data_IF_238571483310
#
_entry.id   IF_238571483310
#
_cell.length_a   1.000
_cell.length_b   1.000
_cell.length_c   1.000
_cell.angle_alpha   90.00
_cell.angle_beta   90.00
_cell.angle_gamma   90.00
#
_symmetry.space_group_name_H-M   'P 1'
#
loop_
_entity.id
_entity.type
_entity.pdbx_description
1 polymer ?
#
# COMPACT_ATOMS: atom_id res chain seq x y z
N UNK A 1 -2.02 9.08 -20.13
CA UNK A 1 -2.11 7.42 -20.55
C UNK A 1 -0.89 6.88 -20.95
N UNK A 2 0.33 7.67 -21.10
CA UNK A 2 1.20 7.45 -21.72
C UNK A 2 2.05 6.27 -21.34
N UNK A 3 2.10 6.92 -19.93
CA UNK A 3 2.78 6.17 -18.80
C UNK A 3 2.08 5.00 -18.24
N UNK A 4 0.78 4.60 -18.62
CA UNK A 4 0.17 4.08 -17.91
C UNK A 4 0.68 2.27 -18.03
N UNK A 5 0.17 1.75 -19.45
CA UNK A 5 1.06 0.67 -19.74
C UNK A 5 2.56 0.35 -19.73
N UNK A 6 3.25 1.48 -19.56
CA UNK A 6 4.92 1.03 -19.14
C UNK A 6 4.58 0.39 -17.28
N UNK A 7 3.98 1.19 -16.70
CA UNK A 7 3.86 0.76 -15.33
C UNK A 7 2.51 -0.58 -14.83
N UNK A 8 2.03 -0.92 -15.90
CA UNK A 8 1.20 -1.99 -15.44
C UNK A 8 2.21 -3.21 -15.84
N UNK A 9 3.31 -3.03 -17.42
CA UNK A 9 4.12 -4.21 -17.25
C UNK A 9 5.14 -4.15 -16.19
N UNK A 10 5.27 -3.17 -15.75
CA UNK A 10 6.67 -3.23 -14.19
C UNK A 10 5.57 -4.04 -13.29
N UNK A 11 4.30 -3.86 -13.02
CA UNK A 11 3.50 -4.75 -11.58
C UNK A 11 3.29 -6.27 -12.17
N UNK A 12 3.17 -6.70 -13.39
CA UNK A 12 3.37 -7.65 -13.91
C UNK A 12 4.75 -8.58 -13.78
N UNK A 13 5.27 -7.50 -13.98
CA UNK A 13 7.47 -8.31 -13.88
C UNK A 13 7.49 -8.51 -12.58
N UNK A 14 8.26 -9.69 -12.00
CA UNK A 14 8.79 -10.11 -10.82
C UNK A 14 7.76 -9.65 -9.61
N UNK A 15 8.46 -9.35 -8.11
CA UNK A 15 7.60 -9.32 -7.34
C UNK A 15 7.24 -8.12 -6.40
N UNK A 16 6.57 -7.64 -7.11
CA UNK A 16 5.51 -6.38 -7.26
C UNK A 16 4.72 -6.06 -5.79
N UNK A 17 4.84 -5.20 -5.19
CA UNK A 17 4.91 -4.70 -4.15
C UNK A 17 3.27 -3.66 -3.97
N UNK A 18 2.25 -3.57 -3.96
CA UNK A 18 1.48 -2.41 -3.45
C UNK A 18 1.35 -1.45 -2.40
N UNK A 19 1.72 -0.79 -2.29
CA UNK A 19 2.05 0.35 -1.23
C UNK A 19 0.72 1.46 -1.34
N UNK A 20 -0.21 1.45 -0.42
CA UNK A 20 -1.32 1.92 -0.27
C UNK A 20 -0.94 2.87 0.94
N UNK A 21 -1.30 4.28 0.33
CA UNK A 21 -1.14 5.45 1.30
C UNK A 21 -2.04 6.22 0.89
N UNK A 22 -2.84 6.69 2.42
CA UNK A 22 -4.39 7.18 2.21
C UNK A 22 -3.71 8.68 3.29
N UNK A 23 -3.90 9.70 1.93
CA UNK A 23 -4.43 11.30 2.43
C UNK A 23 -5.36 11.95 2.85
N UNK A 24 -5.43 12.96 2.37
CA UNK A 24 -6.74 13.28 2.54
C UNK A 24 -7.15 13.40 4.23
N UNK A 25 -8.48 13.63 3.97
CA UNK A 25 -9.09 13.72 5.68
C UNK A 25 -8.61 12.27 6.52
N UNK A 26 -7.87 11.67 6.47
CA UNK A 26 -7.23 10.42 7.29
C UNK A 26 -6.37 11.11 7.76
N UNK A 27 -5.01 11.90 7.54
CA UNK A 27 -3.84 12.49 8.50
C UNK A 27 -4.53 13.09 9.50
N UNK A 28 -5.71 13.92 9.40
CA UNK A 28 -6.15 15.21 9.98
C UNK A 28 -7.62 14.12 10.78
N UNK A 29 -7.77 13.49 10.92
CA UNK A 29 -8.90 12.56 11.24
C UNK A 29 -8.40 12.33 12.59
N UNK A 30 -9.04 12.12 13.95
CA UNK A 30 -7.96 11.72 15.35
C UNK A 30 -8.12 10.36 15.27
N UNK A 31 -9.38 9.87 14.46
CA UNK A 31 -9.50 8.13 14.51
C UNK A 31 -8.73 7.43 13.64
N UNK A 32 -8.50 7.92 12.39
CA UNK A 32 -7.84 7.01 11.12
C UNK A 32 -6.51 7.92 10.85
N UNK A 33 -5.89 8.91 11.59
CA UNK A 33 -4.72 9.40 11.17
C UNK A 33 -3.27 8.38 11.90
N UNK A 34 -3.32 7.07 11.78
CA UNK A 34 -2.45 6.35 12.24
C UNK A 34 -1.16 5.98 11.79
N UNK A 35 -1.35 5.80 10.51
CA UNK A 35 -0.03 5.57 9.24
C UNK A 35 0.71 6.62 9.26
N UNK A 36 2.38 6.71 9.44
CA UNK A 36 3.54 7.27 9.65
C UNK A 36 4.18 7.12 9.22
N UNK A 37 4.99 7.90 8.06
CA UNK A 37 6.56 7.50 7.41
C UNK A 37 7.44 6.36 7.93
N UNK A 38 7.43 6.59 9.23
CA UNK A 38 8.49 5.12 10.38
C UNK A 38 7.37 4.05 10.13
N UNK A 39 5.71 3.64 9.80
CA UNK A 39 5.06 2.53 9.30
C UNK A 39 5.77 2.25 8.07
N UNK A 40 5.43 3.11 7.01
CA UNK A 40 5.38 2.51 5.88
C UNK A 40 7.31 2.09 5.18
N UNK A 41 7.95 3.14 6.00
CA UNK A 41 9.53 2.82 5.37
C UNK A 41 10.03 1.43 6.42
N UNK A 42 9.11 1.08 7.39
CA UNK A 42 9.83 -0.47 8.20
C UNK A 42 8.84 -1.39 7.33
N UNK A 43 7.69 -0.78 6.67
CA UNK A 43 7.37 -1.95 5.62
C UNK A 43 7.83 -2.12 4.69
N UNK A 44 8.35 -1.58 3.85
CA UNK A 44 9.31 -1.18 2.63
C UNK A 44 10.46 -2.33 3.06
N UNK A 45 11.19 -2.46 4.10
CA UNK A 45 12.12 -2.44 4.62
C UNK A 45 12.05 -4.08 4.96
N UNK A 46 11.35 -4.10 5.63
CA UNK A 46 10.25 -5.69 5.84
C UNK A 46 10.04 -6.54 4.33
N UNK A 47 9.39 -5.96 3.73
CA UNK A 47 9.08 -6.39 2.25
C UNK A 47 10.51 -6.71 1.54
N UNK A 48 11.71 -5.86 1.66
CA UNK A 48 13.03 -6.22 0.84
C UNK A 48 13.64 -7.26 1.45
N UNK A 49 13.32 -7.55 2.70
CA UNK A 49 13.85 -8.53 3.56
C UNK A 49 13.02 -10.04 3.19
N UNK A 50 11.68 -9.75 3.10
CA UNK A 50 11.45 -11.44 2.38
C UNK A 50 11.65 -11.37 1.13
N UNK A 51 11.57 -10.22 0.18
CA UNK A 51 11.33 -10.60 -1.43
C UNK A 51 12.21 -9.53 -1.69
N UNK A 52 13.82 -9.73 -1.70
CA UNK A 52 14.67 -8.95 -2.15
C UNK A 52 14.81 -8.17 -3.92
N UNK A 53 14.01 -8.56 -4.33
CA UNK A 53 13.77 -8.39 -5.71
C UNK A 53 12.47 -7.57 -5.89
N UNK A 54 11.99 -6.89 -4.55
CA UNK A 54 10.65 -6.29 -4.79
C UNK A 54 10.19 -5.38 -5.76
N UNK A 55 9.54 -4.59 -5.87
CA UNK A 55 9.23 -3.32 -6.97
C UNK A 55 8.24 -2.69 -6.32
N UNK A 56 8.23 -1.31 -5.41
CA UNK A 56 7.11 -0.78 -4.62
C UNK A 56 6.64 0.20 -5.93
N UNK A 57 5.29 -0.07 -5.58
CA UNK A 57 4.40 0.54 -6.38
C UNK A 57 3.33 1.11 -5.36
N UNK A 58 3.53 2.76 -5.90
CA UNK A 58 2.77 3.92 -4.82
C UNK A 58 1.64 3.98 -5.53
N UNK A 59 0.39 3.63 -4.53
CA UNK A 59 -0.89 4.02 -5.17
C UNK A 59 -1.53 4.98 -3.39
N UNK A 60 -2.69 5.85 -4.34
CA UNK A 60 -2.68 6.88 -3.17
C UNK A 60 -3.60 7.65 -3.41
N UNK A 61 -4.65 8.51 -2.81
CA UNK A 61 -5.68 9.31 -3.31
C UNK A 61 -5.22 10.90 -3.46
N UNK A 62 -4.06 10.81 -3.43
CA UNK A 62 -3.09 12.35 -3.79
C UNK A 62 -1.71 11.48 -3.82
N UNK A 63 -1.41 11.25 -4.97
CA UNK A 63 -0.07 11.59 -5.38
C UNK A 63 1.49 12.09 -5.23
N UNK A 64 0.64 13.21 -5.35
CA UNK A 64 1.92 14.44 -5.37
C UNK A 64 1.81 15.27 -3.60
N UNK A 65 0.56 14.85 -2.90
CA UNK A 65 0.85 15.22 -1.37
C UNK A 65 1.92 14.43 -0.83
N UNK A 66 1.64 12.72 -1.19
CA UNK A 66 2.53 11.51 -0.92
C UNK A 66 4.06 12.00 -0.94
N UNK A 67 4.20 12.53 -2.51
CA UNK A 67 5.75 12.89 -2.79
C UNK A 67 5.87 14.42 -1.81
N UNK A 68 5.41 14.77 -1.62
CA UNK A 68 5.70 16.08 -0.49
C UNK A 68 5.81 15.70 0.97
N UNK A 69 4.91 14.88 1.27
CA UNK A 69 4.88 14.47 2.81
C UNK A 69 6.06 13.47 2.94
N UNK A 70 6.33 12.58 2.31
CA UNK A 70 7.04 10.99 2.70
C UNK A 70 8.43 11.15 1.50
N UNK A 71 9.44 10.27 2.42
CA UNK A 71 10.51 10.44 1.92
C UNK A 71 10.81 8.79 1.93
N UNK A 72 11.39 8.39 0.83
CA UNK A 72 11.63 6.59 1.00
C UNK A 72 12.81 6.52 0.78
N UNK A 73 13.93 5.63 1.30
CA UNK A 73 15.03 5.29 1.21
C UNK A 73 15.34 4.94 -0.08
N UNK A 74 14.12 3.82 -1.00
CA UNK A 74 14.18 3.35 -1.64
C UNK A 74 13.86 3.51 -3.36
N UNK A 75 14.30 3.62 -4.34
CA UNK A 75 13.01 3.78 -5.82
C UNK A 75 11.94 3.25 -5.09
N UNK A 76 10.90 3.98 -5.42
CA UNK A 76 9.56 3.78 -6.18
C UNK A 76 8.66 4.16 -7.25
N UNK A 77 7.42 2.97 -7.82
CA UNK A 77 7.13 3.77 -8.67
C UNK A 77 5.89 4.40 -8.32
N UNK A 78 5.56 5.59 -8.79
CA UNK A 78 4.20 6.21 -8.33
C UNK A 78 3.09 5.88 -9.45
N UNK A 79 1.60 5.72 -8.77
CA UNK A 79 1.10 5.46 -9.82
C UNK A 79 0.45 6.59 -10.53
N UNK A 80 0.74 6.39 -11.66
CA UNK A 80 -0.07 7.64 -13.26
C UNK A 80 -0.54 8.43 -12.42
N UNK A 81 -1.26 9.80 -13.13
CA UNK A 81 -2.36 10.65 -13.06
C UNK A 81 -3.67 9.72 -13.92
N UNK A 82 -4.63 10.20 -13.71
CA UNK A 82 -5.85 9.70 -14.79
C UNK A 82 -6.85 8.32 -14.57
N UNK A 83 -6.06 7.98 -13.57
CA UNK A 83 -6.87 6.11 -13.08
C UNK A 83 -8.05 6.43 -12.16
N UNK A 84 -8.92 5.94 -12.80
CA UNK A 84 -10.67 6.03 -11.94
C UNK A 84 -10.12 5.33 -11.23
N UNK A 85 -11.19 4.92 -10.05
CA UNK A 85 -11.17 4.14 -9.07
C UNK A 85 -11.35 2.28 -9.17
N UNK A 86 -11.79 2.28 -10.41
CA UNK A 86 -11.98 0.83 -11.04
C UNK A 86 -10.74 0.31 -11.64
N UNK A 87 -10.46 1.13 -12.37
CA UNK A 87 -8.53 0.95 -12.47
C UNK A 87 -7.82 0.74 -11.53
N UNK A 88 -7.99 1.98 -10.95
CA UNK A 88 -6.91 1.85 -10.12
C UNK A 88 -7.43 0.36 -8.46
N UNK A 89 -8.43 -0.14 -8.58
CA UNK A 89 -8.26 -1.22 -7.70
C UNK A 89 -7.76 -2.62 -8.46
N UNK A 90 -8.17 -2.72 -9.98
CA UNK A 90 -7.31 -3.74 -10.84
C UNK A 90 -6.17 -3.71 -10.62
N UNK A 91 -5.32 -2.63 -10.82
CA UNK A 91 -3.87 -2.36 -10.77
C UNK A 91 -3.52 -2.92 -9.53
N UNK A 92 -3.79 -2.02 -8.57
CA UNK A 92 -3.59 -2.14 -7.21
C UNK A 92 -3.61 -3.85 -7.15
N UNK A 93 -4.37 -4.76 -7.08
CA UNK A 93 -4.89 -5.96 -6.72
C UNK A 93 -3.78 -6.83 -8.14
N UNK A 94 -3.39 -6.34 -9.16
CA UNK A 94 -2.61 -7.11 -9.51
C UNK A 94 -1.26 -7.56 -9.47
N UNK A 95 -0.87 -6.76 -8.09
CA UNK A 95 0.56 -6.69 -7.24
C UNK A 95 0.21 -7.83 -6.66
N UNK A 96 1.26 -8.85 -6.66
CA UNK A 96 1.59 -9.96 -5.58
C UNK A 96 1.87 -9.84 -3.92
N UNK A 97 2.14 -8.87 -3.71
CA UNK A 97 2.16 -8.69 -2.16
C UNK A 97 1.67 -7.00 -1.80
N UNK A 98 1.27 -6.46 -0.70
CA UNK A 98 0.77 -6.14 -0.26
C UNK A 98 1.34 -5.00 1.33
N UNK A 99 1.43 -3.58 1.73
CA UNK A 99 1.39 -2.99 2.23
C UNK A 99 0.44 -1.75 2.26
N UNK A 100 -0.70 -2.70 3.68
CA UNK A 100 -1.78 -1.34 3.95
C UNK A 100 -1.37 -0.43 4.48
N UNK A 101 -2.74 0.18 4.32
CA UNK A 101 -2.89 1.87 4.84
C UNK A 101 -3.96 1.45 5.78
N UNK A 102 -4.71 2.12 6.56
CA UNK A 102 -5.72 1.75 7.43
C UNK A 102 -7.45 2.27 7.11
N UNK A 103 -7.26 1.36 5.72
CA UNK A 103 -8.24 2.03 4.72
C UNK A 103 -8.95 1.08 4.03
N UNK A 104 -10.34 0.69 3.97
CA UNK A 104 -10.97 -0.62 3.53
C UNK A 104 -10.66 -0.32 2.21
N UNK A 105 -10.25 0.58 1.36
CA UNK A 105 -10.16 0.58 0.11
C UNK A 105 -8.84 -0.48 -0.25
N UNK A 106 -7.80 -0.60 0.79
CA UNK A 106 -6.45 -0.80 0.97
C UNK A 106 -6.89 -2.27 0.81
N UNK A 107 -7.58 -2.34 1.86
CA UNK A 107 -8.10 -3.68 2.00
C UNK A 107 -8.72 -4.74 1.29
N UNK A 108 -9.54 -4.33 0.37
CA UNK A 108 -10.53 -4.69 -0.32
C UNK A 108 -9.08 -4.88 -1.74
N UNK A 109 -8.24 -4.76 -2.21
CA UNK A 109 -7.15 -4.94 -2.95
C UNK A 109 -6.25 -6.25 -3.37
N UNK A 110 -5.58 -6.40 -1.81
CA UNK A 110 -5.31 -7.98 -1.47
C UNK A 110 -6.25 -8.60 -1.28
N UNK A 111 -7.93 -8.15 -0.91
CA UNK A 111 -8.33 -9.74 -1.01
C UNK A 111 -9.18 -10.02 -2.36
N UNK A 112 -8.70 -9.27 -3.25
CA UNK A 112 -9.17 -9.40 -4.74
C UNK A 112 -8.18 -10.22 -5.45
N UNK A 113 -6.65 -10.12 -4.71
CA UNK A 113 -5.39 -10.44 -5.36
C UNK A 113 -5.76 -12.07 -5.39
N UNK A 114 -5.55 -12.91 -6.86
CA UNK A 114 -5.88 -13.98 -6.77
C UNK A 114 -4.23 -14.91 -6.08
N UNK A 115 -2.90 -13.95 -6.10
CA UNK A 115 -1.95 -14.33 -5.94
C UNK A 115 -1.56 -15.55 -4.59
N UNK A 116 -1.70 -16.51 -4.34
CA UNK A 116 -1.48 -17.56 -2.88
C UNK A 116 -0.41 -17.53 -2.31
N UNK A 117 0.53 -16.83 -2.84
CA UNK A 117 1.71 -16.52 -2.00
C UNK A 117 2.18 -15.40 -1.27
N UNK A 118 0.93 -14.03 -1.17
CA UNK A 118 1.28 -12.56 -0.82
C UNK A 118 1.60 -13.08 0.13
N UNK A 119 2.28 -11.66 1.00
CA UNK A 119 2.61 -11.27 1.78
C UNK A 119 1.94 -10.15 2.33
N UNK A 120 1.14 -9.88 3.07
CA UNK A 120 0.25 -8.57 3.64
C UNK A 120 0.78 -8.18 4.85
N UNK A 121 1.03 -6.65 4.82
CA UNK A 121 1.89 -6.02 5.69
C UNK A 121 0.70 -4.96 5.92
N UNK A 122 0.24 -4.86 7.66
CA UNK A 122 -0.08 -4.34 7.73
C UNK A 122 -0.28 -3.57 8.82
N UNK A 123 -0.82 -2.06 9.39
CA UNK A 123 -0.66 -1.75 10.53
C UNK A 123 -1.02 -2.21 11.91
N UNK A 124 -0.53 -2.43 13.24
CA UNK A 124 -0.85 -3.13 14.13
C UNK A 124 -2.38 -2.49 15.26
N UNK A 125 -2.17 -0.99 14.63
CA UNK A 125 -3.99 -0.29 14.69
C UNK A 125 -4.16 -0.11 14.00
N UNK A 126 -5.56 -0.46 13.63
CA UNK A 126 -6.58 0.39 12.11
C UNK A 126 -7.28 1.71 12.67
N UNK A 127 -7.07 1.72 13.62
CA UNK A 127 -7.97 2.98 14.44
C UNK A 127 -6.67 3.80 15.52
N UNK A 128 -6.74 4.79 15.26
CA UNK A 128 -6.12 5.66 16.23
C UNK A 128 -6.33 5.78 17.79
N UNK A 129 -7.82 5.09 17.97
CA UNK A 129 -8.13 5.29 18.99
C UNK A 129 -8.49 3.95 19.45
N UNK A 130 -8.76 3.14 20.60
CA UNK A 130 -8.91 1.97 21.13
C UNK A 130 -10.22 1.04 20.45
N UNK A 131 -10.39 0.64 19.59
CA UNK A 131 -11.60 0.23 18.80
C UNK A 131 -11.37 -0.52 18.25
N UNK A 132 -11.98 -2.14 18.62
CA UNK A 132 -11.71 -3.53 18.37
C UNK A 132 -12.17 -3.75 16.81
N UNK A 133 -11.56 -4.25 15.78
CA UNK A 133 -11.45 -4.17 14.31
C UNK A 133 -10.95 -6.10 14.38
N UNK A 134 -11.61 -6.54 13.72
CA UNK A 134 -11.30 -7.95 12.89
C UNK A 134 -11.48 -8.09 11.83
N UNK A 135 -10.73 -6.78 10.93
CA UNK A 135 -10.03 -7.36 9.61
C UNK A 135 -8.99 -7.46 9.51
N UNK A 136 -8.28 -8.20 10.63
CA UNK A 136 -6.73 -8.93 10.09
C UNK A 136 -7.01 -10.56 10.03
N UNK A 137 -5.84 -11.00 9.11
CA UNK A 137 -5.96 -12.43 8.73
C UNK A 137 -4.72 -12.97 9.57
N UNK A 138 -4.93 -14.19 10.07
CA UNK A 138 -3.99 -14.81 11.01
C UNK A 138 -2.36 -14.62 9.99
N UNK A 139 -2.47 -14.81 9.02
CA UNK A 139 -0.95 -14.88 8.40
C UNK A 139 -0.46 -13.62 7.87
N UNK A 140 -0.85 -12.19 8.15
CA UNK A 140 -0.65 -10.80 8.33
C UNK A 140 0.64 -10.44 9.17
N UNK A 141 1.63 -9.58 8.65
CA UNK A 141 2.51 -9.19 9.46
C UNK A 141 2.02 -7.76 9.60
N UNK A 142 2.12 -7.09 11.25
CA UNK A 142 1.71 -6.48 11.59
C UNK A 142 2.59 -5.43 12.29
N UNK A 143 2.37 -4.06 11.71
CA UNK A 143 4.08 -3.71 12.48
C UNK A 143 3.36 -2.32 12.99
N UNK A 144 4.58 -1.95 14.16
CA UNK A 144 4.01 -1.00 14.69
C UNK A 144 4.04 0.51 13.87
N UNK A 145 2.64 1.45 14.48
CA UNK A 145 2.84 2.72 13.54
C UNK A 145 3.65 3.66 14.75
#
# INVERSE_FOLDING_TARGET
RNELMPFIDEIKEGDSVCLSIRMGDYIKNPIHGVCSQKYYQAAIDKMYELHPNAKIFVFSDDVEAVKKTYSFKNNVFYEPDGCNELEKITYMSMCKHFILSNSSFSWWTQYLCSYKKKTVIAPEKWYAVDIPCDIYEDNWILLSV
#
